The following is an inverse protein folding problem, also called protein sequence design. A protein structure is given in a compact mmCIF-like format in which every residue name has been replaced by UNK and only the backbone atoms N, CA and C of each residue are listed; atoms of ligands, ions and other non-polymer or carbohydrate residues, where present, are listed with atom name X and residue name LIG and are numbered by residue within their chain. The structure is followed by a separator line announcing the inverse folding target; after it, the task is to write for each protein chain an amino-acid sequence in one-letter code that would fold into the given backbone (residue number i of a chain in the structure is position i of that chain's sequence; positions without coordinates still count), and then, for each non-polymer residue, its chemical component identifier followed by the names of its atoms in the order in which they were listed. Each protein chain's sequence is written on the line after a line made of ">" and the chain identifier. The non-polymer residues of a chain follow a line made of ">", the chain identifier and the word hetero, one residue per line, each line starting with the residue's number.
data_IF_904686797620
#
_entry.id   IF_904686797620
#
_cell.length_a   1.000
_cell.length_b   1.000
_cell.length_c   1.000
_cell.angle_alpha   90.00
_cell.angle_beta   90.00
_cell.angle_gamma   90.00
#
_symmetry.space_group_name_H-M   'P 1'
#
loop_
_entity.id
_entity.type
_entity.pdbx_description
1 polymer ?
#
# COMPACT_ATOMS: atom_id res chain seq x y z
N UNK A 1 -0.57 -7.40 -17.58
CA UNK A 1 0.21 -6.71 -17.40
C UNK A 1 0.11 -5.77 -16.44
N UNK A 2 1.62 -5.43 -15.59
CA UNK A 2 1.09 -4.28 -14.38
C UNK A 2 1.58 -3.28 -14.77
N UNK A 3 1.45 -2.09 -14.48
CA UNK A 3 1.70 -0.87 -14.95
C UNK A 3 1.99 0.14 -13.01
N UNK A 4 3.05 0.09 -13.06
CA UNK A 4 4.41 0.73 -11.67
C UNK A 4 3.89 1.86 -11.80
N UNK A 5 3.37 3.23 -11.07
CA UNK A 5 3.27 4.65 -11.26
C UNK A 5 4.52 5.20 -10.69
N UNK A 6 4.23 4.52 -9.36
CA UNK A 6 5.40 4.58 -8.27
C UNK A 6 6.28 3.63 -7.80
N UNK A 7 7.39 3.77 -7.56
CA UNK A 7 8.24 2.96 -6.75
C UNK A 7 9.59 3.40 -5.93
N UNK A 8 9.46 2.71 -5.05
CA UNK A 8 10.52 3.68 -3.96
C UNK A 8 11.25 1.77 -3.61
N UNK A 9 12.39 1.63 -2.86
CA UNK A 9 13.23 1.03 -1.87
C UNK A 9 14.10 1.31 -0.83
N UNK A 10 14.17 1.43 0.08
CA UNK A 10 15.29 1.32 0.46
C UNK A 10 15.51 0.90 2.10
N UNK A 11 16.61 1.05 2.53
CA UNK A 11 16.74 0.11 3.84
C UNK A 11 16.76 1.81 4.24
N UNK A 12 15.53 1.13 5.70
CA UNK A 12 15.16 2.02 6.70
C UNK A 12 15.12 1.03 8.19
N UNK A 13 15.10 1.95 9.30
CA UNK A 13 14.74 1.23 10.28
C UNK A 13 13.60 0.90 10.89
N UNK A 14 13.00 0.17 11.94
CA UNK A 14 11.68 -0.39 12.24
C UNK A 14 10.61 1.05 13.02
N UNK A 15 11.66 2.14 12.91
CA UNK A 15 11.00 2.92 14.01
C UNK A 15 10.96 3.91 12.80
N UNK A 16 11.49 4.19 11.87
CA UNK A 16 11.08 5.30 10.36
C UNK A 16 10.26 4.61 9.56
N UNK A 17 9.64 3.11 9.43
CA UNK A 17 8.96 2.39 9.01
C UNK A 17 7.62 2.59 9.48
N UNK A 18 7.76 2.01 10.99
CA UNK A 18 6.36 2.68 11.52
C UNK A 18 5.97 4.30 11.27
N UNK A 19 6.96 4.88 11.66
CA UNK A 19 6.53 6.83 11.78
C UNK A 19 5.84 6.66 9.92
N UNK A 20 6.78 6.28 8.91
CA UNK A 20 5.75 6.21 7.64
C UNK A 20 4.49 5.56 7.39
N UNK A 21 4.12 3.94 8.24
CA UNK A 21 2.90 3.56 8.26
C UNK A 21 1.85 4.24 8.90
N UNK A 22 2.09 5.10 9.70
CA UNK A 22 1.42 6.16 10.34
C UNK A 22 0.90 7.10 9.16
N UNK A 23 1.42 7.56 9.11
CA UNK A 23 1.53 8.65 8.46
C UNK A 23 0.56 8.80 6.73
N UNK A 24 0.89 7.33 6.02
CA UNK A 24 -0.25 6.30 5.17
C UNK A 24 -1.51 6.19 5.84
N UNK A 25 -1.72 5.52 6.77
CA UNK A 25 -2.63 5.48 8.14
C UNK A 25 -3.73 7.09 8.06
N UNK A 26 -3.33 8.13 8.34
CA UNK A 26 -3.86 9.23 8.15
C UNK A 26 -4.02 9.49 7.22
N UNK A 27 -3.43 9.27 5.75
CA UNK A 27 -3.47 10.28 4.77
C UNK A 27 -4.82 8.89 3.73
N UNK A 28 -5.13 7.88 4.33
CA UNK A 28 -6.33 6.65 3.75
C UNK A 28 -6.95 7.37 4.37
N UNK A 29 -7.24 7.29 6.02
CA UNK A 29 -8.40 7.80 6.44
C UNK A 29 -9.08 9.29 5.98
N UNK A 30 -8.35 9.87 5.48
CA UNK A 30 -8.78 11.39 5.17
C UNK A 30 -9.33 11.08 3.52
N UNK A 31 -9.05 9.84 2.57
CA UNK A 31 -9.47 9.49 1.80
C UNK A 31 -9.06 10.18 0.49
N UNK A 32 -7.47 10.51 0.54
CA UNK A 32 -6.65 11.21 -0.48
C UNK A 32 -5.40 11.26 0.06
N UNK A 33 -4.40 10.35 -0.74
CA UNK A 33 -3.32 10.44 -0.21
C UNK A 33 -2.45 10.73 -1.69
N UNK A 34 -1.84 11.95 -1.50
CA UNK A 34 -0.59 12.10 -2.39
C UNK A 34 0.90 11.85 -2.10
N UNK A 35 1.27 11.24 -2.93
CA UNK A 35 2.46 10.58 -3.10
C UNK A 35 3.52 12.13 -3.54
N UNK A 36 4.36 11.85 -3.58
CA UNK A 36 5.85 12.62 -4.02
C UNK A 36 7.19 12.52 -4.36
N UNK A 37 7.97 12.25 -5.23
CA UNK A 37 9.29 11.52 -5.54
C UNK A 37 9.68 12.31 -6.33
N UNK A 38 10.46 13.69 -6.04
CA UNK A 38 11.02 14.48 -6.75
C UNK A 38 10.19 15.23 -7.57
N UNK A 39 10.42 15.15 -9.07
CA UNK A 39 9.21 16.16 -9.33
C UNK A 39 8.05 15.53 -9.83
N UNK A 40 7.83 14.45 -9.69
CA UNK A 40 7.11 13.72 -9.74
C UNK A 40 5.85 13.62 -8.87
N UNK A 41 4.35 13.81 -8.46
CA UNK A 41 3.53 13.82 -7.71
C UNK A 41 2.13 13.17 -8.43
N UNK A 42 1.89 12.11 -7.50
CA UNK A 42 0.62 11.65 -8.28
C UNK A 42 -0.41 11.67 -6.58
N UNK A 43 -1.66 12.02 -7.01
CA UNK A 43 -2.79 11.78 -6.53
C UNK A 43 -3.86 10.67 -6.40
N UNK A 44 -4.06 10.38 -5.49
CA UNK A 44 -4.90 8.84 -5.43
C UNK A 44 -6.18 9.34 -4.32
N UNK A 45 -7.20 9.16 -5.11
CA UNK A 45 -8.37 8.86 -4.38
C UNK A 45 -8.75 7.31 -3.92
N UNK A 46 -8.85 7.49 -2.34
CA UNK A 46 -8.98 5.67 -1.96
C UNK A 46 -10.63 5.88 -1.65
N UNK A 47 -11.31 5.35 -1.77
CA UNK A 47 -12.98 4.96 -1.87
C UNK A 47 -12.57 4.61 -0.44
N UNK A 48 -14.37 4.91 0.24
CA UNK A 48 -14.59 4.31 1.91
C UNK A 48 -14.84 2.72 1.74
N UNK A 49 -14.61 1.84 0.74
CA UNK A 49 -14.69 0.68 0.66
C UNK A 49 -13.28 0.12 -0.03
N UNK A 50 -12.99 -0.76 0.20
CA UNK A 50 -11.76 -1.16 -0.84
C UNK A 50 -11.37 -2.75 -0.05
N UNK A 51 -10.80 -3.58 -0.83
CA UNK A 51 -9.89 -4.64 -0.79
C UNK A 51 -8.49 -4.80 0.42
N UNK A 52 -8.45 -5.86 1.55
CA UNK A 52 -7.39 -5.22 1.78
C UNK A 52 -6.72 -6.81 1.89
N UNK A 53 -5.40 -6.71 1.32
CA UNK A 53 -4.87 -8.20 1.71
C UNK A 53 -3.66 -7.69 2.34
N UNK A 54 -3.64 -9.24 3.45
CA UNK A 54 -2.68 -9.09 4.29
C UNK A 54 -1.59 -10.76 3.85
N UNK A 55 -0.39 -10.36 3.42
CA UNK A 55 0.51 -11.52 3.21
C UNK A 55 1.62 -11.91 3.70
N UNK A 56 2.34 -13.15 4.46
CA UNK A 56 3.28 -13.21 4.71
C UNK A 56 4.49 -14.12 3.51
N UNK A 57 5.28 -14.13 3.01
CA UNK A 57 6.66 -14.77 2.43
C UNK A 57 7.46 -15.00 3.19
N UNK A 58 7.60 -16.58 3.01
CA UNK A 58 9.65 -17.21 2.95
C UNK A 58 10.49 -16.80 1.45
N UNK A 59 11.13 -16.25 1.38
CA UNK A 59 11.72 -16.21 0.06
C UNK A 59 13.09 -16.82 0.28
N UNK A 60 13.45 -18.30 -0.42
CA UNK A 60 14.56 -18.93 -0.55
C UNK A 60 14.83 -19.14 -2.05
N UNK A 61 16.45 -18.31 -1.31
CA UNK A 61 17.04 -18.62 -2.46
C UNK A 61 18.30 -19.72 -2.61
N UNK A 62 19.13 -20.44 -3.59
CA UNK A 62 20.10 -20.98 -3.23
C UNK A 62 21.12 -20.23 -2.58
N UNK A 63 22.04 -20.84 -1.55
CA UNK A 63 23.21 -19.97 -1.16
C UNK A 63 22.66 -18.87 -0.78
N UNK A 64 21.68 -18.70 -0.03
CA UNK A 64 21.67 -17.34 0.52
C UNK A 64 20.97 -17.26 1.45
N UNK A 65 20.77 -16.57 2.93
CA UNK A 65 19.73 -16.40 3.78
C UNK A 65 18.33 -16.54 3.87
N UNK A 66 17.35 -17.01 4.27
CA UNK A 66 16.07 -16.66 4.08
C UNK A 66 15.73 -15.18 4.33
N UNK A 67 14.86 -14.94 3.61
CA UNK A 67 13.78 -13.89 3.75
C UNK A 67 12.46 -13.79 4.02
N UNK A 68 12.41 -12.92 4.70
CA UNK A 68 10.76 -12.77 5.13
C UNK A 68 10.21 -11.12 4.55
N UNK A 69 9.27 -11.61 4.20
CA UNK A 69 8.08 -10.63 3.14
C UNK A 69 7.16 -10.52 3.85
N UNK A 70 6.97 -9.29 4.07
CA UNK A 70 5.27 -8.82 4.39
C UNK A 70 5.06 -7.98 3.69
N UNK A 71 3.83 -8.11 2.97
CA UNK A 71 2.91 -7.65 2.06
C UNK A 71 1.53 -6.99 2.17
N UNK A 72 1.30 -5.85 2.73
CA UNK A 72 0.58 -4.94 2.81
C UNK A 72 -0.52 -4.14 1.66
N UNK A 73 -1.61 -4.75 1.03
CA UNK A 73 -1.81 -4.43 -0.61
C UNK A 73 -3.59 -3.99 0.04
N UNK A 74 -3.90 -2.62 -0.40
CA UNK A 74 -5.03 -1.97 -0.73
C UNK A 74 -5.37 -2.07 -2.32
N UNK A 75 -6.60 -2.68 -2.53
CA UNK A 75 -7.10 -2.78 -4.22
C UNK A 75 -8.50 -2.56 -4.12
N UNK A 76 -8.26 -1.31 -5.17
CA UNK A 76 -10.01 -0.65 -5.26
C UNK A 76 -10.00 -0.95 -6.83
N UNK A 77 -11.06 -0.28 -7.38
CA UNK A 77 -11.58 -0.12 -9.12
C UNK A 77 -12.03 1.39 -8.56
N UNK A 78 -11.33 2.09 -9.95
CA UNK A 78 -11.34 3.74 -9.69
C UNK A 78 -13.15 3.89 -10.71
N UNK A 79 -14.07 4.46 -10.40
CA UNK A 79 -15.24 4.84 -10.51
C UNK A 79 -16.29 4.11 -10.17
N UNK A 80 -15.86 2.79 -9.68
CA UNK A 80 -17.17 2.05 -9.21
C UNK A 80 -17.45 2.14 -7.72
N UNK A 81 -19.15 2.76 -7.52
CA UNK A 81 -19.28 2.39 -6.21
C UNK A 81 -19.14 1.66 -5.37
N UNK A 82 -19.13 2.01 -4.42
CA UNK A 82 -18.32 0.44 -3.14
C UNK A 82 -20.27 0.39 -2.71
N UNK A 83 -19.95 -1.17 -3.40
CA UNK A 83 -21.27 -1.98 -3.22
C UNK A 83 -21.08 -2.26 -1.34
N UNK A 84 -21.78 -1.76 -0.62
CA UNK A 84 -22.41 -1.81 0.54
C UNK A 84 -23.71 -2.47 0.61
N UNK A 85 -23.46 -3.58 0.80
CA UNK A 85 -24.75 -4.35 1.39
C UNK A 85 -25.20 -3.96 2.68
N UNK A 86 -26.29 -3.23 2.76
CA UNK A 86 -27.28 -3.09 4.04
C UNK A 86 -28.31 -4.01 4.13
N UNK A 87 -28.27 -4.57 5.36
CA UNK A 87 -29.29 -5.14 5.83
C UNK A 87 -30.86 -4.62 6.06
N UNK A 88 -31.96 -4.66 5.69
CA UNK A 88 -33.24 -3.74 6.19
C UNK A 88 -33.26 -4.76 6.95
#
# INVERSE_FOLDING_TARGET
>A
MENVLLKSEEKKSRSDIVAFLKEIAVKIDSGTVKLVQGEQSLELVIPENLTFELKVEEKLKPNRPRKMQLEIELEWSEGEPSESVQLG
#
